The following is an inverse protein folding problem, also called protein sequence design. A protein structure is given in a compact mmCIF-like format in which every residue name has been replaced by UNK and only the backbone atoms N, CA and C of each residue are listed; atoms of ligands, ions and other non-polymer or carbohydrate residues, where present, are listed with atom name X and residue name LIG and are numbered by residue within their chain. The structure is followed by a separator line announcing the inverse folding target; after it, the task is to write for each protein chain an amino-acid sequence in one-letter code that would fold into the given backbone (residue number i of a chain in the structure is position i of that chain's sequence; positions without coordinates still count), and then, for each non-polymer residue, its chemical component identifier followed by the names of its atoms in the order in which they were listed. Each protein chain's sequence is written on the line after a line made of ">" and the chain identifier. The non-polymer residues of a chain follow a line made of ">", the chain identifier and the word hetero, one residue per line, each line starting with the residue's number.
data_IF_335568968666
#
_entry.id   IF_335568968666
#
_cell.length_a   1.000
_cell.length_b   1.000
_cell.length_c   1.000
_cell.angle_alpha   90.00
_cell.angle_beta   90.00
_cell.angle_gamma   90.00
#
_symmetry.space_group_name_H-M   'P 1'
#
loop_
_entity.id
_entity.type
_entity.pdbx_description
1 polymer ?
#
# COMPACT_ATOMS: atom_id res chain seq x y z
N UNK A 1 -32.98 -9.49 1.63
CA UNK A 1 -32.88 -10.38 1.94
C UNK A 1 -32.05 -11.70 2.95
N UNK A 2 -30.57 -11.02 2.29
CA UNK A 2 -30.06 -11.74 3.42
C UNK A 2 -28.79 -11.04 4.51
N UNK A 3 -29.40 -10.15 4.84
CA UNK A 3 -29.29 -9.63 5.90
C UNK A 3 -27.54 -9.09 6.11
N UNK A 4 -27.04 -9.40 5.19
CA UNK A 4 -25.72 -8.78 5.07
C UNK A 4 -25.08 -7.26 4.94
N UNK A 5 -24.07 -6.96 5.84
CA UNK A 5 -23.89 -5.39 6.30
C UNK A 5 -22.62 -5.21 5.68
N UNK A 6 -21.21 -5.93 5.87
CA UNK A 6 -20.22 -6.03 5.69
C UNK A 6 -19.35 -6.99 4.45
N UNK A 7 -18.61 -6.01 3.51
CA UNK A 7 -18.40 -7.11 2.09
C UNK A 7 -17.29 -6.46 1.70
N UNK A 8 -16.38 -7.44 1.83
CA UNK A 8 -14.84 -7.82 1.38
C UNK A 8 -14.82 -7.51 -0.04
N UNK A 9 -14.00 -6.84 -0.91
CA UNK A 9 -14.08 -6.83 -2.79
C UNK A 9 -12.90 -6.92 -2.88
N UNK A 10 -12.63 -7.51 -3.69
CA UNK A 10 -11.20 -7.36 -4.39
C UNK A 10 -11.91 -7.69 -6.05
N UNK A 11 -11.77 -6.48 -6.75
CA UNK A 11 -12.73 -6.00 -7.73
C UNK A 11 -11.72 -5.09 -8.32
N UNK A 12 -10.66 -6.07 -9.75
CA UNK A 12 -9.57 -5.34 -10.55
C UNK A 12 -10.25 -3.48 -10.75
N UNK A 13 -9.25 -3.10 -11.36
CA UNK A 13 -8.92 -1.14 -11.75
C UNK A 13 -10.43 -1.12 -12.37
N UNK A 14 -10.40 -1.44 -13.44
CA UNK A 14 -11.15 -1.13 -14.46
C UNK A 14 -12.28 -1.37 -14.58
N UNK A 15 -13.13 -2.77 -13.37
CA UNK A 15 -14.20 -3.01 -12.57
C UNK A 15 -14.77 -2.28 -11.71
N UNK A 16 -14.19 -1.94 -11.38
CA UNK A 16 -14.83 -1.03 -9.73
C UNK A 16 -15.54 -0.05 -9.69
N UNK A 17 -15.56 0.77 -11.09
CA UNK A 17 -16.90 1.99 -11.29
C UNK A 17 -17.51 1.12 -11.41
N UNK A 18 -17.67 0.38 -11.99
CA UNK A 18 -19.17 -0.76 -12.45
C UNK A 18 -19.76 -0.87 -11.13
N UNK A 19 -18.95 -1.89 -10.31
CA UNK A 19 -19.06 -2.29 -9.44
C UNK A 19 -19.58 -1.69 -7.99
N UNK A 20 -19.18 -0.20 -8.03
CA UNK A 20 -19.69 0.71 -6.81
C UNK A 20 -20.80 1.35 -7.43
N UNK A 21 -21.17 1.68 -8.90
CA UNK A 21 -22.48 1.74 -9.84
C UNK A 21 -23.40 0.84 -8.99
N UNK A 22 -23.44 -0.21 -9.34
CA UNK A 22 -24.41 -1.61 -8.92
C UNK A 22 -24.75 -1.34 -7.13
N UNK A 23 -23.08 -1.20 -6.56
CA UNK A 23 -23.65 -0.80 -5.06
C UNK A 23 -24.88 0.56 -4.28
N UNK A 24 -24.41 1.22 -5.67
CA UNK A 24 -25.00 2.79 -5.26
C UNK A 24 -26.93 2.39 -5.42
N UNK A 25 -26.82 1.80 -7.24
CA UNK A 25 -28.37 1.30 -7.41
C UNK A 25 -29.07 0.69 -6.60
N UNK A 26 -28.54 -0.47 -5.84
CA UNK A 26 -29.26 -1.30 -4.81
C UNK A 26 -29.26 -0.85 -3.70
N UNK A 27 -28.93 0.47 -3.27
CA UNK A 27 -29.06 1.02 -1.93
C UNK A 27 -27.92 0.48 -0.80
N UNK A 28 -26.92 -0.27 -1.08
CA UNK A 28 -25.93 -0.87 -0.73
C UNK A 28 -24.98 0.06 0.04
N UNK A 29 -25.14 1.01 0.17
CA UNK A 29 -24.31 2.52 0.56
C UNK A 29 -25.02 3.29 2.06
N UNK A 30 -24.06 4.14 2.31
CA UNK A 30 -24.04 5.21 3.57
C UNK A 30 -23.83 4.30 5.17
N UNK A 31 -24.48 4.46 6.32
CA UNK A 31 -24.28 4.15 7.33
C UNK A 31 -24.56 2.55 7.52
N UNK A 32 -25.31 2.01 7.33
CA UNK A 32 -25.69 0.72 7.56
C UNK A 32 -24.47 -0.23 6.84
N UNK A 33 -24.06 -0.61 5.77
CA UNK A 33 -23.06 -1.26 5.21
C UNK A 33 -21.51 -0.41 5.03
N UNK A 34 -20.74 -1.60 5.24
CA UNK A 34 -19.30 -1.96 5.14
C UNK A 34 -19.08 -2.39 3.69
N UNK A 35 -18.24 -1.30 2.96
CA UNK A 35 -17.62 -2.08 2.41
C UNK A 35 -15.36 -1.89 2.11
N UNK A 36 -15.15 -3.09 2.02
CA UNK A 36 -13.83 -3.09 2.79
C UNK A 36 -12.95 -3.62 1.58
N UNK A 37 -12.10 -2.75 0.51
CA UNK A 37 -11.58 -3.15 -0.70
C UNK A 37 -10.43 -2.66 -0.55
N UNK A 38 -9.38 -3.56 -1.77
CA UNK A 38 -8.04 -2.87 -2.26
C UNK A 38 -8.45 -1.47 -2.56
N UNK A 39 -7.19 -0.25 -2.01
CA UNK A 39 -6.91 1.03 -2.59
C UNK A 39 -6.70 0.90 -3.69
N UNK A 40 -6.83 1.50 -4.97
CA UNK A 40 -6.68 1.57 -6.38
C UNK A 40 -5.51 3.06 -6.29
N UNK A 41 -4.63 3.00 -6.81
CA UNK A 41 -3.71 4.28 -7.25
C UNK A 41 -4.47 5.41 -7.77
N UNK A 42 -5.32 4.99 -8.67
CA UNK A 42 -6.12 6.19 -9.40
C UNK A 42 -7.95 5.94 -8.70
N UNK A 43 -7.86 5.77 -7.36
CA UNK A 43 -8.96 5.95 -6.64
C UNK A 43 -8.77 7.67 -6.21
N UNK A 44 -7.94 8.10 -6.26
CA UNK A 44 -8.34 9.43 -6.16
C UNK A 44 -9.09 10.18 -7.27
N UNK A 45 -9.06 10.04 -8.28
CA UNK A 45 -10.13 10.32 -9.47
C UNK A 45 -10.36 9.04 -10.47
N UNK A 46 -11.14 8.68 -10.77
CA UNK A 46 -11.68 7.89 -11.71
C UNK A 46 -11.50 8.55 -13.27
N UNK A 47 -11.23 8.13 -13.80
CA UNK A 47 -11.01 9.27 -15.08
C UNK A 47 -12.71 9.14 -16.05
N UNK A 48 -13.16 9.82 -16.67
CA UNK A 48 -14.24 10.37 -17.20
C UNK A 48 -14.42 8.98 -17.90
N UNK A 49 -13.80 8.51 -18.97
CA UNK A 49 -13.95 7.64 -19.90
C UNK A 49 -14.20 6.33 -18.67
N UNK A 50 -13.87 6.47 -17.78
CA UNK A 50 -14.21 4.76 -16.66
C UNK A 50 -15.57 5.31 -16.36
N UNK A 51 -16.10 6.10 -16.12
CA UNK A 51 -16.99 6.92 -15.30
C UNK A 51 -18.51 7.04 -17.02
N UNK A 52 -17.78 6.95 -17.81
CA UNK A 52 -18.82 6.29 -18.69
C UNK A 52 -18.98 5.43 -19.49
N UNK A 53 -18.14 4.48 -19.19
CA UNK A 53 -18.48 3.09 -19.11
C UNK A 53 -20.05 2.23 -17.64
N UNK A 54 -20.04 3.45 -17.04
CA UNK A 54 -21.16 3.29 -16.01
C UNK A 54 -22.68 3.91 -16.48
N UNK A 55 -23.72 3.43 -15.68
CA UNK A 55 -25.08 4.19 -15.93
C UNK A 55 -25.17 4.89 -14.40
N UNK A 56 -24.01 5.74 -13.71
CA UNK A 56 -24.20 6.40 -12.76
C UNK A 56 -22.96 7.66 -12.59
N UNK A 57 -23.50 8.94 -12.27
CA UNK A 57 -22.88 9.59 -12.26
C UNK A 57 -21.43 9.73 -11.87
N UNK A 58 -20.10 10.50 -10.98
CA UNK A 58 -19.46 10.71 -10.16
C UNK A 58 -19.68 10.53 -8.80
N UNK A 59 -20.55 11.26 -8.86
CA UNK A 59 -21.25 12.03 -7.60
C UNK A 59 -21.61 10.68 -7.03
N UNK A 60 -22.44 9.76 -7.86
CA UNK A 60 -23.07 8.62 -7.19
C UNK A 60 -21.90 7.47 -7.04
N UNK A 61 -21.11 7.07 -7.79
CA UNK A 61 -19.91 6.66 -7.44
C UNK A 61 -19.00 6.46 -6.27
N UNK A 62 -18.96 8.31 -6.00
CA UNK A 62 -18.34 8.70 -4.82
C UNK A 62 -18.90 8.09 -3.76
N UNK A 63 -20.46 8.74 -3.59
CA UNK A 63 -21.32 7.92 -2.79
C UNK A 63 -21.20 6.84 -2.32
N UNK A 64 -20.80 5.81 -3.20
CA UNK A 64 -20.95 4.47 -3.05
C UNK A 64 -19.99 4.11 -2.33
N UNK A 65 -18.19 5.03 -2.01
CA UNK A 65 -17.23 4.82 -1.40
C UNK A 65 -17.37 5.46 -0.29
N UNK A 66 -18.10 5.82 0.14
CA UNK A 66 -18.18 6.99 1.32
C UNK A 66 -17.86 6.28 2.37
N UNK A 67 -16.58 6.36 3.36
CA UNK A 67 -16.49 5.60 4.84
C UNK A 67 -16.24 4.06 4.29
N UNK A 68 -15.93 3.92 3.33
CA UNK A 68 -15.22 2.29 2.94
C UNK A 68 -13.96 2.29 3.46
N UNK A 69 -13.29 1.11 3.79
CA UNK A 69 -11.65 1.26 4.25
C UNK A 69 -11.26 0.54 2.80
N UNK A 70 -10.23 1.16 2.82
CA UNK A 70 -9.04 1.54 1.51
C UNK A 70 -7.86 0.49 2.20
N UNK A 71 -7.25 -0.60 1.63
CA UNK A 71 -6.43 -1.13 2.00
C UNK A 71 -5.45 -1.58 1.14
N UNK A 72 -4.39 -1.34 1.33
CA UNK A 72 -3.02 -0.88 0.17
C UNK A 72 -1.34 -1.46 1.25
N UNK A 73 -0.69 -1.96 0.68
CA UNK A 73 0.44 -2.49 0.46
C UNK A 73 1.58 -0.93 0.41
N UNK A 74 0.85 -0.04 0.03
CA UNK A 74 2.31 1.12 -0.72
C UNK A 74 1.85 2.25 -0.09
N UNK A 75 2.15 3.04 0.64
CA UNK A 75 1.84 4.45 1.45
C UNK A 75 1.53 5.61 0.12
N UNK A 76 2.11 5.28 -1.14
CA UNK A 76 2.04 6.13 -2.03
C UNK A 76 0.30 6.33 -2.02
N UNK A 77 -0.44 5.74 -1.97
CA UNK A 77 -1.76 5.43 -2.54
C UNK A 77 -2.21 6.93 -1.75
N UNK A 78 -1.73 7.42 -0.82
CA UNK A 78 -2.38 8.19 0.10
C UNK A 78 -1.32 10.02 0.27
N UNK A 79 -0.50 10.19 -0.80
CA UNK A 79 -0.04 11.01 -1.05
C UNK A 79 -0.54 12.64 -1.68
N UNK A 80 -1.63 12.20 -2.18
CA UNK A 80 -2.15 13.37 -2.32
C UNK A 80 -3.44 14.00 -2.16
N UNK A 81 -3.23 13.48 -0.13
CA UNK A 81 -3.81 14.31 1.06
C UNK A 81 -2.79 14.58 1.70
N UNK A 82 -1.81 14.99 1.72
CA UNK A 82 -0.88 15.29 2.78
C UNK A 82 -0.49 15.04 3.93
N UNK A 83 0.13 13.76 3.31
CA UNK A 83 0.00 12.86 4.78
C UNK A 83 1.43 12.91 5.43
N UNK A 84 1.39 13.15 6.82
CA UNK A 84 2.39 13.73 7.33
C UNK A 84 3.17 12.73 7.66
N UNK A 85 2.83 11.32 7.89
CA UNK A 85 3.66 10.01 8.34
C UNK A 85 4.83 9.50 7.46
N UNK A 86 4.51 10.01 6.22
CA UNK A 86 5.42 9.85 4.99
C UNK A 86 6.89 10.52 4.86
N UNK A 87 6.50 11.96 5.81
CA UNK A 87 7.46 12.89 5.55
C UNK A 87 8.67 13.02 7.10
N UNK A 88 8.19 12.13 7.62
CA UNK A 88 8.69 11.66 9.17
C UNK A 88 10.44 10.77 8.83
N UNK A 89 11.19 11.48 9.14
CA UNK A 89 13.08 10.67 8.61
C UNK A 89 12.91 9.83 10.29
N UNK A 90 12.54 8.66 10.63
CA UNK A 90 12.18 7.79 11.16
C UNK A 90 13.61 6.77 11.24
N UNK A 91 14.69 6.72 10.86
CA UNK A 91 15.54 5.59 10.34
C UNK A 91 15.74 5.18 9.75
N UNK A 92 15.85 5.57 8.12
CA UNK A 92 16.14 4.79 7.23
C UNK A 92 17.90 4.66 6.91
N UNK A 93 18.16 3.74 6.45
CA UNK A 93 19.84 3.54 6.78
C UNK A 93 21.22 4.69 5.70
N UNK A 94 20.25 4.99 5.31
CA UNK A 94 20.73 6.43 4.75
C UNK A 94 20.21 7.51 5.14
N UNK A 95 19.33 7.51 5.76
CA UNK A 95 18.91 9.25 6.57
C UNK A 95 17.86 9.48 5.37
N UNK A 96 17.16 9.10 4.24
CA UNK A 96 16.25 9.28 3.43
C UNK A 96 14.83 9.30 3.56
N UNK A 97 14.11 9.67 3.21
CA UNK A 97 12.93 9.39 3.71
C UNK A 97 12.16 8.86 2.48
N UNK A 98 11.27 8.40 2.13
CA UNK A 98 10.44 8.01 1.30
C UNK A 98 10.33 9.45 0.39
N UNK A 99 9.63 10.39 0.59
CA UNK A 99 9.38 11.71 -0.07
C UNK A 99 10.77 12.29 -0.81
N UNK A 100 12.22 11.79 -0.24
CA UNK A 100 13.29 12.33 -0.77
C UNK A 100 13.74 11.86 -2.06
N UNK A 101 13.38 9.95 -1.64
CA UNK A 101 13.57 9.01 -2.97
C UNK A 101 12.64 9.27 -4.10
N UNK A 102 11.45 10.42 -3.87
CA UNK A 102 10.49 10.06 -4.98
C UNK A 102 11.16 11.96 -5.72
N UNK A 103 11.47 12.49 -4.54
CA UNK A 103 11.92 13.97 -5.35
C UNK A 103 12.93 13.37 -6.18
N UNK A 104 14.08 12.75 -5.74
CA UNK A 104 15.34 12.76 -6.53
C UNK A 104 15.14 11.62 -7.67
N UNK A 105 13.88 11.06 -7.85
CA UNK A 105 13.61 10.41 -9.34
C UNK A 105 13.07 11.45 -9.81
N UNK A 106 12.03 11.82 -9.75
CA UNK A 106 11.14 13.31 -10.18
C UNK A 106 12.15 14.27 -11.01
N UNK A 107 13.47 14.55 -10.52
CA UNK A 107 14.19 15.39 -10.79
C UNK A 107 15.03 14.34 -12.58
N UNK A 108 15.24 13.01 -12.53
CA UNK A 108 15.73 12.75 -13.34
C UNK A 108 14.85 11.93 -14.57
N UNK A 109 13.34 11.68 -13.90
CA UNK A 109 12.66 11.48 -14.30
C UNK A 109 10.91 12.03 -14.86
N UNK A 110 10.82 12.63 -15.90
CA UNK A 110 9.59 13.68 -15.76
C UNK A 110 8.43 12.89 -15.25
N UNK A 111 7.27 14.04 -14.70
CA UNK A 111 6.09 13.22 -13.52
C UNK A 111 5.47 12.96 -14.76
N UNK A 112 5.17 11.77 -15.43
CA UNK A 112 3.97 11.43 -16.26
C UNK A 112 3.18 10.40 -15.82
N UNK A 113 3.26 9.66 -14.89
CA UNK A 113 3.37 9.08 -13.85
C UNK A 113 3.23 9.06 -12.34
N UNK A 114 2.41 9.15 -11.18
CA UNK A 114 3.15 8.89 -9.93
C UNK A 114 3.89 7.15 -9.74
N UNK A 115 5.04 7.27 -9.43
CA UNK A 115 5.91 6.25 -8.94
C UNK A 115 5.38 5.77 -7.72
N UNK A 116 4.13 4.88 -7.88
CA UNK A 116 3.66 4.24 -6.44
C UNK A 116 4.32 3.22 -6.28
N UNK A 117 5.60 2.68 -6.77
CA UNK A 117 6.29 1.63 -6.35
C UNK A 117 8.09 1.47 -6.35
N UNK A 118 8.57 3.09 -6.58
CA UNK A 118 9.59 3.16 -6.31
C UNK A 118 10.11 3.43 -5.03
N UNK A 119 9.52 3.25 -3.78
CA UNK A 119 10.38 3.13 -2.23
C UNK A 119 10.66 1.57 -2.50
N UNK A 120 9.30 0.24 -2.88
CA UNK A 120 9.54 -0.36 -2.80
C UNK A 120 10.88 -1.41 -3.94
N UNK A 121 11.19 -0.42 -5.12
CA UNK A 121 12.01 -0.76 -5.83
C UNK A 121 13.33 -0.18 -5.20
N UNK A 122 13.71 0.94 -4.43
CA UNK A 122 14.39 1.05 -3.92
C UNK A 122 14.90 0.64 -2.73
N UNK A 123 13.88 0.14 -1.69
CA UNK A 123 14.48 -0.99 -0.90
C UNK A 123 14.86 -2.62 -1.40
N UNK A 124 14.50 -3.10 -2.20
CA UNK A 124 14.70 -4.31 -3.06
C UNK A 124 16.55 -3.91 -3.63
N UNK A 125 16.51 -3.02 -3.99
CA UNK A 125 18.34 -2.81 -4.61
C UNK A 125 19.37 -2.89 -3.14
N UNK A 126 18.72 -2.12 -2.03
CA UNK A 126 19.12 -2.14 -0.75
C UNK A 126 19.30 -3.83 0.21
N UNK A 127 18.39 -4.14 0.02
CA UNK A 127 18.05 -5.52 0.44
C UNK A 127 19.17 -6.68 -0.25
N UNK A 128 18.97 -6.82 -1.53
CA UNK A 128 20.24 -7.51 -3.08
C UNK A 128 22.00 -6.60 -2.20
N UNK A 129 21.64 -5.42 -1.92
CA UNK A 129 23.01 -4.95 -1.56
C UNK A 129 23.62 -5.84 -0.04
N UNK A 130 23.04 -5.51 0.07
CA UNK A 130 22.92 -6.42 1.91
C UNK A 130 23.43 -7.75 1.66
N UNK A 131 22.89 -8.47 1.04
CA UNK A 131 22.84 -10.06 1.04
C UNK A 131 23.82 -10.66 0.39
N UNK A 132 24.49 -9.47 -0.79
CA UNK A 132 25.93 -9.93 -1.32
C UNK A 132 27.24 -9.22 -0.36
N UNK A 133 26.86 -7.93 0.22
CA UNK A 133 27.84 -8.02 1.09
C UNK A 133 27.99 -9.14 2.59
N UNK A 134 26.69 -9.40 2.85
CA UNK A 134 26.95 -10.56 3.68
C UNK A 134 27.55 -11.94 3.56
N UNK A 135 27.34 -11.83 2.24
CA UNK A 135 27.92 -13.31 1.19
C UNK A 135 29.27 -13.11 0.89
N UNK A 136 29.89 -12.22 0.54
CA UNK A 136 30.96 -11.87 0.06
C UNK A 136 32.09 -11.87 1.52
N UNK A 137 31.34 -11.22 2.64
CA UNK A 137 32.26 -11.04 3.68
C UNK A 137 32.45 -12.71 4.29
N UNK A 138 31.49 -13.34 4.26
CA UNK A 138 31.46 -14.66 4.89
C UNK A 138 31.76 -15.81 4.12
N UNK A 139 31.86 -15.58 2.64
CA UNK A 139 32.75 -16.33 1.87
C UNK A 139 34.16 -15.42 1.55
N UNK A 140 34.87 -14.66 2.11
CA UNK A 140 35.96 -13.68 1.95
C UNK A 140 36.01 -13.40 0.16
N UNK A 141 35.33 -13.59 -0.18
CA UNK A 141 35.01 -13.12 -1.65
C UNK A 141 35.43 -11.28 -2.07
N UNK A 142 36.91 -11.29 -2.73
CA UNK A 142 36.77 -9.83 -3.39
C UNK A 142 36.67 -9.36 -4.55
N UNK A 143 36.42 -8.10 -4.73
CA UNK A 143 35.87 -7.14 -5.84
C UNK A 143 36.70 -8.20 -7.57
N UNK A 144 37.69 -8.52 -7.22
CA UNK A 144 38.23 -9.22 -8.60
C UNK A 144 37.16 -10.95 -8.73
N UNK A 145 36.91 -11.40 -7.79
CA UNK A 145 36.27 -12.80 -8.00
C UNK A 145 35.12 -12.86 -7.53
N UNK A 146 34.61 -11.59 -7.58
CA UNK A 146 32.64 -11.59 -7.03
C UNK A 146 31.86 -12.00 -8.26
N UNK A 147 32.12 -11.66 -10.08
CA UNK A 147 31.74 -12.04 -10.98
C UNK A 147 32.18 -13.78 -11.32
N UNK A 148 32.87 -14.66 -10.82
CA UNK A 148 33.11 -15.98 -11.31
C UNK A 148 32.32 -16.88 -9.67
N UNK A 149 32.33 -15.75 -8.65
CA UNK A 149 31.48 -16.56 -7.76
C UNK A 149 29.99 -16.39 -7.95
N UNK A 150 29.57 -15.29 -8.71
CA UNK A 150 28.33 -15.14 -8.62
C UNK A 150 27.69 -16.09 -9.65
N UNK A 151 28.56 -16.53 -10.56
CA UNK A 151 28.29 -17.97 -11.61
C UNK A 151 28.30 -19.30 -11.06
N UNK A 152 28.59 -19.27 -9.76
CA UNK A 152 28.57 -20.99 -9.18
C UNK A 152 27.23 -21.26 -8.98
N UNK A 153 26.70 -22.36 -8.54
CA UNK A 153 25.23 -22.56 -8.32
C UNK A 153 25.83 -22.37 -6.58
N UNK A 154 26.68 -22.75 -5.94
CA UNK A 154 26.95 -22.41 -4.24
C UNK A 154 26.92 -20.96 -3.82
N UNK A 155 27.08 -19.68 -5.04
CA UNK A 155 27.36 -18.77 -4.25
C UNK A 155 25.90 -18.04 -4.70
N UNK A 156 25.20 -18.50 -5.79
CA UNK A 156 23.98 -18.27 -5.92
C UNK A 156 22.54 -18.81 -4.77
N UNK A 157 22.92 -20.06 -4.06
CA UNK A 157 22.16 -21.01 -3.08
C UNK A 157 22.30 -20.25 -1.44
N UNK A 158 23.55 -19.33 -1.52
CA UNK A 158 24.44 -18.51 -0.80
C UNK A 158 23.83 -16.92 -0.46
N UNK A 159 24.15 -16.75 -1.58
CA UNK A 159 23.01 -14.84 -1.61
C UNK A 159 21.97 -15.43 -1.66
N UNK A 160 21.07 -16.29 -2.01
CA UNK A 160 19.38 -16.83 -1.60
C UNK A 160 19.17 -16.82 0.03
N UNK A 161 20.08 -17.41 0.34
CA UNK A 161 19.97 -17.86 2.10
C UNK A 161 20.29 -16.14 3.00
N UNK A 162 21.16 -15.31 2.37
CA UNK A 162 21.15 -14.23 3.17
C UNK A 162 20.08 -13.40 2.29
N UNK A 163 19.70 -13.22 1.38
CA UNK A 163 18.51 -12.56 1.25
C UNK A 163 17.54 -12.70 2.12
N UNK A 164 16.97 -14.17 2.21
CA UNK A 164 16.04 -13.99 2.82
C UNK A 164 16.07 -14.08 4.55
N UNK A 165 17.16 -13.95 4.76
CA UNK A 165 18.00 -13.17 6.04
C UNK A 165 17.92 -11.80 6.50
N UNK A 166 17.49 -10.96 5.38
CA UNK A 166 17.55 -10.05 5.65
C UNK A 166 16.49 -9.01 6.26
N UNK A 167 17.18 -8.60 7.40
CA UNK A 167 16.21 -7.70 8.21
C UNK A 167 17.09 -6.17 8.50
N UNK A 168 15.97 -4.87 8.03
CA UNK A 168 16.43 -3.84 8.08
C UNK A 168 14.85 -2.67 8.00
N UNK A 169 15.60 -1.45 8.36
CA UNK A 169 14.36 -0.50 8.12
C UNK A 169 14.49 0.27 7.03
N UNK A 170 13.72 0.12 5.65
CA UNK A 170 14.24 0.71 4.59
C UNK A 170 12.65 2.00 4.36
N UNK A 171 12.86 2.78 3.12
CA UNK A 171 11.81 3.29 2.98
C UNK A 171 10.35 3.13 3.20
N UNK A 172 10.22 1.95 2.60
CA UNK A 172 8.35 1.50 3.33
C UNK A 172 8.41 0.73 4.19
N UNK A 173 9.16 0.77 5.00
CA UNK A 173 9.73 -0.24 6.51
C UNK A 173 10.35 -1.00 6.69
N UNK A 174 9.94 -2.14 7.65
CA UNK A 174 10.66 -3.00 7.60
C UNK A 174 10.81 -4.19 6.66
N UNK A 175 11.49 -4.19 6.29
CA UNK A 175 12.45 -4.92 5.10
C UNK A 175 12.89 -6.33 5.43
N UNK A 176 11.56 -7.31 5.63
CA UNK A 176 12.15 -8.81 5.65
C UNK A 176 11.18 -9.57 5.35
N UNK A 177 11.73 -11.17 4.86
CA UNK A 177 10.83 -12.15 4.03
C UNK A 177 10.52 -12.49 5.38
N UNK A 178 9.25 -13.38 5.13
CA UNK A 178 8.76 -14.57 5.93
C UNK A 178 9.32 -16.02 5.64
N UNK A 179 8.33 -17.22 5.98
CA UNK A 179 8.57 -18.45 5.67
C UNK A 179 8.37 -18.91 4.20
N UNK A 180 7.53 -18.18 3.59
CA UNK A 180 7.29 -18.48 2.34
C UNK A 180 7.86 -17.43 1.13
N UNK A 181 9.12 -16.69 1.49
CA UNK A 181 9.32 -15.57 0.68
C UNK A 181 8.82 -14.87 0.33
N UNK A 182 7.88 -14.18 1.07
CA UNK A 182 6.81 -13.11 0.89
C UNK A 182 7.72 -11.97 1.70
N UNK A 183 7.78 -10.71 1.38
CA UNK A 183 8.11 -9.59 1.94
C UNK A 183 7.06 -9.31 2.93
N UNK A 184 7.17 -8.77 4.14
CA UNK A 184 6.36 -8.35 4.98
C UNK A 184 6.47 -6.45 4.52
N UNK A 185 5.35 -6.37 4.64
CA UNK A 185 5.11 -4.91 4.27
C UNK A 185 4.05 -4.38 5.31
N UNK A 186 3.87 -3.24 5.69
CA UNK A 186 3.31 -2.34 6.22
C UNK A 186 1.88 -1.86 5.19
N UNK A 187 0.84 -2.77 5.91
CA UNK A 187 -0.59 -2.18 5.42
C UNK A 187 -1.25 -1.71 6.36
N UNK A 188 -1.30 -0.63 5.29
CA UNK A 188 -2.11 1.32 5.26
C UNK A 188 -3.56 0.83 5.37
N UNK A 189 -4.50 1.73 5.66
CA UNK A 189 -6.21 1.41 6.21
C UNK A 189 -6.15 3.03 5.50
N UNK A 190 -7.00 3.48 4.87
CA UNK A 190 -7.50 4.82 4.58
C UNK A 190 -9.56 4.72 4.51
N UNK A 191 -9.35 6.57 4.45
CA UNK A 191 -10.93 6.15 4.38
C UNK A 191 -10.86 7.72 2.94
N UNK A 192 -12.12 7.67 2.73
CA UNK A 192 -12.22 8.62 1.40
C UNK A 192 -12.22 10.04 2.23
N UNK A 193 -12.01 11.18 1.42
CA UNK A 193 -11.63 12.34 1.90
C UNK A 193 -13.41 13.32 2.00
N UNK A 194 -13.66 14.08 2.15
CA UNK A 194 -14.70 15.55 2.68
C UNK A 194 -14.85 15.76 1.03
N UNK A 195 -13.80 15.71 0.24
CA UNK A 195 -13.62 16.67 -1.20
C UNK A 195 -14.04 14.89 -2.11
N UNK A 196 -14.04 14.02 -1.55
CA UNK A 196 -14.69 12.91 -2.38
C UNK A 196 -14.05 12.77 -3.36
N UNK A 197 -12.61 12.85 -3.69
CA UNK A 197 -11.56 12.02 -4.52
C UNK A 197 -10.63 11.76 -3.77
N UNK A 198 -9.96 12.41 -2.62
CA UNK A 198 -9.01 11.86 -2.00
C UNK A 198 -9.24 10.86 -1.21
N UNK A 199 -7.57 9.66 -0.97
CA UNK A 199 -8.16 8.91 0.50
C UNK A 199 -6.72 9.57 1.69
N UNK A 200 -7.31 9.65 2.88
CA UNK A 200 -6.35 9.69 3.83
C UNK A 200 -5.97 9.00 4.17
N UNK A 201 -4.66 8.51 4.87
CA UNK A 201 -4.71 7.57 5.41
C UNK A 201 -4.90 7.80 7.26
N UNK A 202 -5.55 6.23 7.85
CA UNK A 202 -6.06 6.15 9.17
C UNK A 202 -5.46 5.21 9.59
N UNK A 203 -4.23 5.04 9.65
CA UNK A 203 -3.71 3.82 10.44
C UNK A 203 -2.92 2.81 9.48
N UNK A 204 -2.13 2.23 10.29
CA UNK A 204 -0.95 1.25 9.53
C UNK A 204 -1.01 0.11 10.54
N UNK A 205 -0.78 -0.88 9.82
CA UNK A 205 -0.88 -2.17 10.32
C UNK A 205 0.70 -2.68 10.08
N UNK A 206 1.44 -3.35 10.99
CA UNK A 206 2.94 -4.57 10.89
C UNK A 206 2.60 -5.34 10.93
N UNK A 207 2.71 -6.43 9.62
CA UNK A 207 2.78 -7.90 9.50
C UNK A 207 3.94 -8.69 10.14
N UNK A 208 4.80 -7.79 10.66
CA UNK A 208 6.03 -8.62 11.20
C UNK A 208 5.83 -7.88 12.75
N UNK A 209 5.62 -7.28 12.98
CA UNK A 209 4.56 -7.15 14.75
C UNK A 209 3.59 -7.29 15.27
N UNK A 210 2.70 -7.63 13.98
CA UNK A 210 1.06 -7.66 14.57
C UNK A 210 0.57 -6.24 15.28
N UNK A 211 0.70 -5.47 15.00
CA UNK A 211 0.60 -3.60 15.49
C UNK A 211 -0.43 -3.02 14.58
N UNK A 212 -1.40 -3.13 14.76
CA UNK A 212 -1.96 -1.84 14.32
C UNK A 212 -1.73 -0.30 15.09
N UNK A 213 -0.85 0.60 14.43
CA UNK A 213 -0.62 1.83 14.96
C UNK A 213 -1.60 2.94 13.89
N UNK A 214 -1.25 4.43 14.92
CA UNK A 214 -2.15 5.36 14.45
C UNK A 214 -3.27 5.42 13.74
N UNK A 215 -4.29 4.48 14.75
CA UNK A 215 -5.34 4.43 14.02
C UNK A 215 -6.37 5.39 14.51
N UNK A 216 -6.90 5.88 13.43
CA UNK A 216 -7.91 7.36 13.73
C UNK A 216 -9.20 6.94 13.68
N UNK A 217 -9.52 6.15 15.16
CA UNK A 217 -11.53 5.80 14.78
C UNK A 217 -12.43 7.15 14.32
N UNK A 218 -12.39 8.01 14.78
CA UNK A 218 -13.15 9.42 14.91
C UNK A 218 -13.08 9.60 13.15
N UNK A 219 -11.83 9.62 12.55
CA UNK A 219 -12.14 9.81 10.82
C UNK A 219 -12.70 8.65 10.35
N UNK A 220 -12.28 7.54 10.68
CA UNK A 220 -12.49 6.11 10.20
C UNK A 220 -14.15 6.21 9.87
N UNK A 221 -14.59 6.42 11.03
CA UNK A 221 -16.21 6.39 11.00
C UNK A 221 -17.15 7.24 11.19
N UNK A 222 -16.61 9.10 10.75
CA UNK A 222 -17.31 9.76 10.31
C UNK A 222 -18.52 9.97 9.20
N UNK A 223 -18.56 8.88 8.81
CA UNK A 223 -19.73 8.60 7.37
C UNK A 223 -20.66 7.22 7.96
N UNK A 224 -20.36 6.77 9.49
CA UNK A 224 -20.91 5.73 10.10
C UNK A 224 -21.54 5.85 11.24
N UNK A 225 -21.82 7.18 11.48
CA UNK A 225 -22.92 7.96 12.68
C UNK A 225 -21.52 7.54 13.68
N UNK A 226 -20.25 7.70 13.25
CA UNK A 226 -18.80 7.42 14.47
C UNK A 226 -18.69 6.30 14.68
N UNK A 227 -19.29 5.18 14.59
CA UNK A 227 -19.06 3.93 14.95
C UNK A 227 -18.83 3.23 14.05
N UNK A 228 -18.60 1.54 14.02
CA UNK A 228 -18.31 0.65 13.01
C UNK A 228 -19.29 0.03 12.83
N UNK A 229 -20.04 -0.26 12.01
CA UNK A 229 -21.04 -1.48 11.14
C UNK A 229 -20.94 -2.40 11.86
N UNK A 230 -22.19 -3.13 12.61
CA UNK A 230 -22.24 -4.48 12.78
C UNK A 230 -22.46 -5.51 11.82
N UNK A 231 -22.49 -6.44 11.94
CA UNK A 231 -22.55 -7.62 10.90
C UNK A 231 -24.50 -8.34 10.93
N UNK A 232 -24.59 -7.74 12.58
CA UNK A 232 -25.86 -8.09 13.05
C UNK A 232 -26.66 -7.77 13.93
N UNK A 233 -27.93 -7.99 14.64
CA UNK A 233 -28.51 -7.60 15.78
C UNK A 233 -27.26 -7.34 16.68
N UNK A 234 -27.33 -6.98 17.61
CA UNK A 234 -26.84 -7.75 19.34
C UNK A 234 -28.02 -7.44 19.90
#
# INVERSE_FOLDING_TARGET
>A
ESGLRIFVADVSRSAQPKFLCELYKNNITGDKYMLIYKANPTLNNYTDDQIATTNCTREQINEARKGAIHITLLPEFFFEGGNADLTEPKHYKNGKTYVDVLSDIGEVVPPKKPFVFAGAAYDAVWAFALALKATFDAEGVVPGEANAFLRTKDGIEKIYANLMAVDFVGVTGHYTYDATGLRNFYVYVGTLEADGVSIRNVGKYDAKTDVLSSFDESLMWRYKGGEPVLDGRL
#
